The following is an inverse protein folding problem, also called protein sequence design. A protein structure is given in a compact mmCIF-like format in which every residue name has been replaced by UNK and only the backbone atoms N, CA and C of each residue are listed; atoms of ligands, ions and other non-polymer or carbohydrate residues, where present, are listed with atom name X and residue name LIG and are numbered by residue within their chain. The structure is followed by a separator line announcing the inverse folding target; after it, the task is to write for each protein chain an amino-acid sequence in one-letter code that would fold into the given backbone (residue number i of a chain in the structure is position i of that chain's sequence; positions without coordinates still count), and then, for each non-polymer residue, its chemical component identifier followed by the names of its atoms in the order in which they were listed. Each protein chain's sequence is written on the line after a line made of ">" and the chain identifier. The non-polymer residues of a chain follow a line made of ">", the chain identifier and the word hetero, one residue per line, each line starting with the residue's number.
data_IF_701135775429
#
_entry.id   IF_701135775429
#
_cell.length_a   1.000
_cell.length_b   1.000
_cell.length_c   1.000
_cell.angle_alpha   90.00
_cell.angle_beta   90.00
_cell.angle_gamma   90.00
#
_symmetry.space_group_name_H-M   'P 1'
#
loop_
_entity.id
_entity.type
_entity.pdbx_description
1 polymer ?
#
# COMPACT_ATOMS: atom_id res chain seq x y z
N UNK A 1 -21.40 -3.78 14.62
CA UNK A 1 -20.44 -4.27 15.56
C UNK A 1 -19.38 -4.81 15.28
N UNK A 2 -18.49 -4.59 15.80
CA UNK A 2 -17.01 -4.85 15.41
C UNK A 2 -16.76 -6.55 15.94
N UNK A 3 -16.39 -7.36 15.15
CA UNK A 3 -16.23 -8.53 15.46
C UNK A 3 -14.65 -8.62 16.03
N UNK A 4 -14.86 -8.64 17.54
CA UNK A 4 -13.59 -9.29 18.31
C UNK A 4 -13.04 -10.24 17.67
N UNK A 5 -11.83 -10.41 16.95
CA UNK A 5 -10.92 -11.39 16.80
C UNK A 5 -9.92 -12.03 17.89
N UNK A 6 -10.27 -13.39 18.76
CA UNK A 6 -9.45 -14.06 19.97
C UNK A 6 -8.05 -13.83 20.05
N UNK A 7 -7.28 -13.64 20.67
CA UNK A 7 -5.64 -14.11 20.38
C UNK A 7 -5.54 -15.55 19.88
N UNK A 8 -4.85 -15.95 19.41
CA UNK A 8 -4.21 -16.76 19.14
C UNK A 8 -3.27 -17.68 19.53
N UNK A 9 -2.97 -19.07 20.57
CA UNK A 9 -2.50 -19.87 20.42
C UNK A 9 -0.98 -19.85 19.55
N UNK A 10 -0.02 -19.76 20.15
CA UNK A 10 1.04 -19.83 19.41
C UNK A 10 1.27 -21.60 19.57
N UNK A 11 1.97 -21.80 17.39
CA UNK A 11 1.73 -23.93 17.57
C UNK A 11 3.21 -23.84 17.06
N UNK A 12 4.18 -24.75 16.91
CA UNK A 12 5.10 -24.93 16.20
C UNK A 12 5.02 -25.83 15.52
N UNK A 13 5.40 -25.30 13.68
CA UNK A 13 5.24 -26.06 12.51
C UNK A 13 6.92 -25.98 12.31
N UNK A 14 7.35 -27.12 11.79
CA UNK A 14 8.77 -27.35 11.45
C UNK A 14 9.51 -27.03 12.83
N UNK A 15 9.25 -26.69 13.90
CA UNK A 15 10.01 -26.17 15.12
C UNK A 15 9.87 -24.69 14.66
N UNK A 16 8.90 -24.35 14.27
CA UNK A 16 9.13 -22.61 13.72
C UNK A 16 7.81 -22.65 14.75
N UNK A 17 8.25 -21.01 15.58
CA UNK A 17 6.57 -20.48 16.55
C UNK A 17 6.16 -20.18 15.27
N UNK A 18 4.58 -20.52 15.42
CA UNK A 18 3.68 -19.96 14.81
C UNK A 18 2.28 -19.51 15.20
N UNK A 19 2.05 -18.62 14.83
CA UNK A 19 0.57 -18.33 14.69
C UNK A 19 -0.27 -18.03 13.48
N UNK A 20 -1.68 -18.76 13.70
CA UNK A 20 -2.31 -19.10 12.63
C UNK A 20 -3.98 -18.37 12.38
N UNK A 21 -4.07 -17.64 11.64
CA UNK A 21 -5.40 -17.08 11.25
C UNK A 21 -5.80 -17.55 9.72
N UNK A 22 -7.21 -17.57 9.71
CA UNK A 22 -8.30 -18.13 8.98
C UNK A 22 -8.52 -16.97 7.88
N UNK A 23 -8.58 -17.23 7.01
CA UNK A 23 -8.79 -16.16 5.61
C UNK A 23 -9.82 -15.07 5.74
N UNK A 24 -11.05 -15.40 6.83
CA UNK A 24 -12.17 -14.60 6.93
C UNK A 24 -11.91 -13.59 8.35
N UNK A 25 -10.80 -14.58 9.66
CA UNK A 25 -10.45 -13.07 10.19
C UNK A 25 -9.37 -12.34 9.94
N UNK A 26 -8.87 -12.67 8.62
CA UNK A 26 -7.69 -12.04 8.52
C UNK A 26 -8.45 -10.54 7.59
N UNK A 27 -9.84 -10.96 6.42
CA UNK A 27 -10.39 -10.28 6.07
C UNK A 27 -11.19 -9.07 7.13
N UNK A 28 -11.41 -9.61 8.51
CA UNK A 28 -12.22 -8.70 9.31
C UNK A 28 -10.80 -7.63 9.92
N UNK A 29 -9.81 -7.87 9.93
CA UNK A 29 -8.99 -7.70 10.40
C UNK A 29 -7.98 -6.16 9.65
N UNK A 30 -7.95 -6.68 7.96
CA UNK A 30 -8.18 -5.62 6.92
C UNK A 30 -9.28 -4.19 7.53
N UNK A 31 -10.52 -5.06 7.57
CA UNK A 31 -11.54 -4.03 7.43
C UNK A 31 -11.73 -2.86 8.73
N UNK A 32 -11.00 -4.04 10.15
CA UNK A 32 -11.18 -3.12 11.03
C UNK A 32 -10.54 -2.10 11.05
N UNK A 33 -8.93 -2.36 10.70
CA UNK A 33 -8.09 -1.41 10.45
C UNK A 33 -8.04 -0.57 9.01
N UNK A 34 -9.20 -0.64 8.77
CA UNK A 34 -9.47 0.48 6.96
C UNK A 34 -8.19 0.58 6.25
N UNK A 35 -7.52 -0.97 5.95
CA UNK A 35 -6.28 -1.41 5.02
C UNK A 35 -6.75 -1.35 3.53
N UNK A 36 -8.50 -1.34 3.06
CA UNK A 36 -9.00 -1.72 2.16
C UNK A 36 -8.69 -0.35 1.19
N UNK A 37 -8.09 0.43 1.27
CA UNK A 37 -7.57 1.66 0.54
C UNK A 37 -6.28 2.17 0.72
N UNK A 38 -5.31 1.23 1.82
CA UNK A 38 -4.32 1.12 1.99
C UNK A 38 -3.11 1.23 0.66
N UNK A 39 -2.08 2.12 0.35
CA UNK A 39 -1.15 2.29 -0.64
C UNK A 39 0.18 2.10 0.64
N UNK A 40 0.96 1.81 -0.38
CA UNK A 40 2.54 1.48 0.12
C UNK A 40 3.16 2.68 -0.66
N UNK A 41 4.00 3.86 0.27
CA UNK A 41 5.04 4.82 -0.47
C UNK A 41 6.49 4.10 -0.14
N UNK A 42 6.98 4.43 -1.35
CA UNK A 42 8.34 3.09 -1.31
C UNK A 42 9.32 3.77 -2.01
N UNK A 43 10.19 4.91 -0.51
CA UNK A 43 11.54 5.77 -1.41
C UNK A 43 12.57 5.20 -1.87
N UNK A 44 12.99 5.05 -2.94
CA UNK A 44 14.15 4.80 -3.66
C UNK A 44 15.43 5.62 -3.21
N UNK A 45 15.78 6.48 -2.52
CA UNK A 45 16.75 7.76 -2.28
C UNK A 45 16.45 8.81 -1.48
N UNK A 46 16.94 7.93 -0.12
CA UNK A 46 16.29 8.57 1.45
C UNK A 46 14.50 8.86 1.37
N UNK A 47 14.58 9.87 2.42
CA UNK A 47 12.98 10.49 2.04
C UNK A 47 13.11 11.32 3.16
N UNK A 48 12.03 12.51 3.56
CA UNK A 48 11.75 13.27 4.25
C UNK A 48 11.59 12.76 5.66
N UNK A 49 11.56 13.72 6.83
CA UNK A 49 11.08 12.98 7.71
C UNK A 49 9.59 12.70 8.45
N UNK A 50 9.01 11.72 8.94
CA UNK A 50 7.54 10.80 8.36
C UNK A 50 6.47 12.30 8.90
N UNK A 51 7.03 13.18 9.99
CA UNK A 51 5.81 13.94 10.34
C UNK A 51 5.72 15.25 8.97
N UNK A 52 6.86 15.27 8.15
CA UNK A 52 6.56 16.44 6.70
C UNK A 52 6.08 15.58 5.81
N UNK A 53 5.88 14.17 5.88
CA UNK A 53 5.60 13.51 4.81
C UNK A 53 3.81 13.88 4.65
N UNK A 54 3.41 13.10 6.22
CA UNK A 54 2.33 14.04 6.36
C UNK A 54 1.68 15.15 5.93
N UNK A 55 2.12 16.35 5.62
CA UNK A 55 1.75 17.16 5.05
C UNK A 55 1.92 17.41 3.74
N UNK A 56 3.42 16.68 3.44
CA UNK A 56 4.06 17.04 1.84
C UNK A 56 3.31 16.58 1.15
N UNK A 57 2.73 14.61 1.30
CA UNK A 57 1.96 13.84 0.17
C UNK A 57 0.41 14.15 0.02
N UNK A 58 -0.31 14.71 1.16
CA UNK A 58 -1.59 14.62 0.69
C UNK A 58 -1.24 16.24 -0.24
N UNK A 59 -0.86 16.91 0.08
CA UNK A 59 -0.85 18.30 -0.76
C UNK A 59 0.05 18.40 -2.38
N UNK A 60 0.90 17.36 -2.53
CA UNK A 60 2.01 17.27 -3.71
C UNK A 60 1.04 16.11 -4.53
N UNK A 61 0.56 15.13 -3.74
CA UNK A 61 -0.39 14.16 -4.45
C UNK A 61 -1.32 14.53 -5.18
N UNK A 62 -2.18 15.72 -4.39
CA UNK A 62 -3.41 16.17 -5.30
C UNK A 62 -4.36 15.39 -4.26
N UNK A 63 -4.70 14.91 -3.16
CA UNK A 63 -5.25 14.18 -2.35
C UNK A 63 -6.27 15.15 -2.07
N UNK A 64 -7.64 15.24 -2.11
CA UNK A 64 -9.05 15.69 -1.38
C UNK A 64 -9.62 15.66 -0.06
N UNK A 65 -9.05 14.25 0.72
CA UNK A 65 -9.47 14.06 1.69
C UNK A 65 -8.35 13.94 2.93
N UNK A 66 -8.39 13.43 4.31
CA UNK A 66 -7.79 13.27 5.24
C UNK A 66 -6.87 12.16 4.81
N UNK A 67 -6.02 11.48 5.29
CA UNK A 67 -5.41 10.28 4.92
C UNK A 67 -4.41 10.07 6.09
N UNK A 68 -4.30 9.27 6.64
CA UNK A 68 -3.52 8.74 7.37
C UNK A 68 -2.19 8.11 6.99
N UNK A 69 -1.16 8.54 7.42
CA UNK A 69 0.57 8.04 6.97
C UNK A 69 1.04 7.64 8.30
N UNK A 70 1.41 6.47 8.07
CA UNK A 70 2.74 5.74 8.92
C UNK A 70 3.72 5.05 8.53
N UNK A 71 4.57 5.37 9.22
CA UNK A 71 5.75 4.58 8.92
C UNK A 71 5.70 2.78 8.68
N UNK A 72 5.77 2.59 7.98
CA UNK A 72 5.93 0.80 7.77
C UNK A 72 6.89 -0.13 7.92
N UNK A 73 8.29 0.57 7.22
CA UNK A 73 10.05 0.23 7.25
C UNK A 73 10.63 1.48 6.89
N UNK A 74 12.08 0.99 6.88
CA UNK A 74 12.75 1.69 6.73
C UNK A 74 12.81 2.81 5.69
N UNK A 75 11.90 2.48 4.25
CA UNK A 75 12.17 3.41 3.23
C UNK A 75 10.08 3.28 2.94
N UNK A 76 9.47 2.52 3.56
CA UNK A 76 7.86 2.17 3.39
C UNK A 76 6.95 2.88 4.52
N UNK A 77 6.52 4.18 3.92
CA UNK A 77 4.91 4.43 4.48
C UNK A 77 3.94 3.81 4.11
N UNK A 78 2.93 3.22 5.30
CA UNK A 78 1.37 2.95 4.69
C UNK A 78 0.73 4.52 4.74
N UNK A 79 -0.14 4.66 3.81
CA UNK A 79 -0.62 5.55 3.61
C UNK A 79 -2.27 5.06 3.33
N UNK A 80 -3.26 5.15 4.15
CA UNK A 80 -4.36 4.79 4.53
C UNK A 80 -5.55 5.76 4.22
N UNK A 81 -5.98 5.63 2.72
CA UNK A 81 -6.95 6.54 2.03
C UNK A 81 -7.97 6.76 2.70
N UNK A 82 -8.89 7.82 2.82
CA UNK A 82 -10.48 7.81 3.91
C UNK A 82 -11.13 7.30 2.24
N UNK A 83 -11.08 7.96 1.07
CA UNK A 83 -11.91 7.92 0.30
C UNK A 83 -11.43 7.10 -1.24
N UNK A 84 -12.16 6.53 -1.72
CA UNK A 84 -11.58 5.62 -3.23
C UNK A 84 -10.97 6.85 -4.06
N UNK A 85 -11.17 7.80 -4.28
CA UNK A 85 -10.84 8.75 -5.13
C UNK A 85 -9.13 9.13 -4.74
N UNK A 86 -8.81 9.21 -3.73
CA UNK A 86 -7.40 9.27 -3.34
C UNK A 86 -6.39 8.30 -3.66
N UNK A 87 -7.35 6.93 -3.30
CA UNK A 87 -6.84 5.39 -3.65
C UNK A 87 -6.37 5.66 -5.22
N UNK A 88 -7.13 5.71 -5.90
CA UNK A 88 -6.85 5.84 -7.61
C UNK A 88 -5.95 6.91 -7.89
N UNK A 89 -6.19 8.22 -7.19
CA UNK A 89 -4.91 8.89 -7.42
C UNK A 89 -3.48 8.39 -7.57
N UNK A 90 -3.31 7.85 -6.15
CA UNK A 90 -1.96 7.47 -6.09
C UNK A 90 -1.72 5.88 -6.08
N UNK A 91 -2.87 5.13 -6.65
CA UNK A 91 -2.67 4.28 -7.95
C UNK A 91 -2.13 4.31 -9.60
N UNK A 92 -3.01 5.85 -9.66
CA UNK A 92 -2.89 6.04 -11.41
C UNK A 92 -1.46 6.26 -11.58
N UNK A 93 -0.78 6.81 -10.72
CA UNK A 93 0.48 7.21 -11.11
C UNK A 93 1.62 6.43 -10.67
N UNK A 94 2.59 6.00 -11.21
CA UNK A 94 3.78 5.04 -10.70
C UNK A 94 4.45 5.68 -10.08
N UNK A 95 4.76 6.96 -9.86
CA UNK A 95 6.13 7.86 -9.40
C UNK A 95 5.37 8.69 -9.35
N UNK A 96 5.58 9.60 -7.47
CA UNK A 96 5.35 10.83 -7.15
C UNK A 96 6.58 11.30 -6.58
N UNK A 97 7.05 12.59 -7.24
CA UNK A 97 8.23 13.64 -6.77
C UNK A 97 7.72 14.36 -5.75
N UNK A 98 8.22 14.00 -4.40
CA UNK A 98 8.17 14.58 -3.53
C UNK A 98 8.97 15.38 -2.95
N UNK A 99 8.65 16.90 -2.73
CA UNK A 99 9.70 17.87 -2.50
C UNK A 99 9.72 18.58 -1.03
N UNK A 100 10.65 18.40 -0.68
CA UNK A 100 10.72 19.07 0.50
C UNK A 100 12.43 20.11 0.58
N UNK A 101 12.02 21.85 0.97
CA UNK A 101 12.87 22.68 0.60
C UNK A 101 13.40 22.56 -0.75
N UNK A 102 13.20 22.36 -1.80
CA UNK A 102 13.48 22.02 -3.39
C UNK A 102 14.82 20.90 -3.23
N UNK A 103 14.67 19.56 -2.59
CA UNK A 103 14.81 18.43 -2.84
C UNK A 103 14.06 17.39 -2.83
N UNK A 104 13.81 16.98 -4.21
CA UNK A 104 13.08 16.06 -4.74
C UNK A 104 13.59 14.56 -4.22
N UNK A 105 11.88 13.94 -3.81
CA UNK A 105 12.35 12.36 -3.36
C UNK A 105 11.03 11.77 -3.79
N UNK A 106 11.92 10.47 -4.63
CA UNK A 106 10.81 9.80 -5.31
C UNK A 106 10.44 8.83 -4.86
N UNK A 107 8.69 8.64 -4.74
CA UNK A 107 8.28 8.05 -4.21
C UNK A 107 7.55 7.09 -5.07
N UNK A 108 7.70 5.70 -4.95
CA UNK A 108 6.24 4.75 -5.75
C UNK A 108 5.31 4.05 -5.07
N UNK A 109 4.29 4.07 -5.80
CA UNK A 109 3.03 3.68 -4.95
C UNK A 109 2.65 2.24 -5.14
N UNK A 110 2.42 1.48 -4.03
CA UNK A 110 1.86 0.09 -4.63
C UNK A 110 1.18 -0.46 -3.76
N UNK A 111 -0.05 -1.18 -4.17
CA UNK A 111 -1.12 -1.29 -3.34
C UNK A 111 -0.74 -2.04 -2.80
N UNK A 112 -1.04 -2.12 -1.29
CA UNK A 112 -0.95 -2.85 -0.16
C UNK A 112 -1.97 -3.91 0.05
N UNK A 113 -1.34 -5.34 0.80
CA UNK A 113 -1.62 -6.50 0.64
C UNK A 113 -1.12 -7.30 1.69
N UNK A 114 -1.74 -8.00 2.26
CA UNK A 114 -0.98 -9.38 2.88
C UNK A 114 0.23 -10.01 2.93
N UNK A 115 0.43 -10.19 1.56
CA UNK A 115 1.64 -10.58 0.98
C UNK A 115 2.15 -9.53 1.14
N UNK A 116 2.46 -8.39 1.09
CA UNK A 116 3.69 -7.39 1.13
C UNK A 116 4.37 -7.86 2.34
N UNK A 117 5.95 -8.17 1.80
CA UNK A 117 6.91 -8.03 1.91
C UNK A 117 8.25 -6.92 1.84
N UNK A 118 8.53 -6.17 2.85
CA UNK A 118 9.46 -4.94 2.44
C UNK A 118 10.92 -5.51 2.07
N UNK A 119 11.40 -6.74 2.09
CA UNK A 119 12.60 -7.29 1.57
C UNK A 119 12.70 -7.63 0.47
N UNK A 120 11.28 -8.02 -0.41
CA UNK A 120 11.13 -8.29 -1.75
C UNK A 120 10.55 -7.02 -2.38
N UNK A 121 11.37 -6.56 -3.53
CA UNK A 121 10.61 -6.04 -4.49
C UNK A 121 9.61 -6.70 -5.10
N UNK A 122 8.56 -5.89 -4.86
CA UNK A 122 6.83 -6.05 -5.16
C UNK A 122 6.97 -6.32 -7.20
N UNK A 123 7.02 -7.94 -7.28
CA UNK A 123 7.50 -8.51 -8.54
C UNK A 123 6.45 -8.46 -9.65
N UNK A 124 5.38 -6.58 -9.43
CA UNK A 124 4.31 -6.70 -10.75
C UNK A 124 5.46 -5.53 -11.65
N UNK A 125 5.31 -6.47 -12.92
CA UNK A 125 5.57 -6.22 -14.17
C UNK A 125 4.39 -6.05 -14.70
N UNK A 126 3.57 -4.60 -15.05
CA UNK A 126 2.98 -4.05 -16.26
C UNK A 126 3.54 -4.60 -17.44
N UNK A 127 3.13 -6.00 -17.78
CA UNK A 127 3.02 -6.55 -19.22
C UNK A 127 1.84 -6.31 -20.37
N UNK A 128 2.02 -5.98 -21.44
CA UNK A 128 0.78 -6.32 -22.53
C UNK A 128 0.87 -7.68 -23.07
N UNK A 129 -0.12 -8.03 -22.55
CA UNK A 129 -0.47 -9.57 -23.33
C UNK A 129 -1.83 -9.06 -24.60
N UNK A 130 -1.04 -9.54 -25.78
CA UNK A 130 -1.76 -9.93 -27.01
C UNK A 130 -2.76 -11.30 -26.61
N UNK A 131 -3.41 -11.10 -27.12
CA UNK A 131 -4.32 -12.76 -27.38
C UNK A 131 -4.55 -12.70 -29.24
N UNK A 132 -3.47 -13.56 -29.76
CA UNK A 132 -3.35 -13.58 -31.06
C UNK A 132 -4.98 -13.87 -32.02
N UNK A 133 -5.98 -13.85 -30.91
CA UNK A 133 -7.82 -14.61 -31.63
C UNK A 133 -8.14 -13.66 -31.59
N UNK A 134 -8.16 -12.46 -31.11
CA UNK A 134 -9.13 -12.05 -30.22
C UNK A 134 -8.80 -10.24 -31.37
N UNK A 135 -9.99 -10.16 -32.17
CA UNK A 135 -9.94 -9.04 -33.10
C UNK A 135 -9.80 -7.61 -32.02
N UNK A 136 -9.12 -6.49 -31.71
CA UNK A 136 -8.94 -5.40 -31.06
C UNK A 136 -10.38 -4.79 -31.12
N UNK A 137 -11.28 -4.45 -31.38
CA UNK A 137 -12.34 -4.05 -32.00
C UNK A 137 -13.48 -3.40 -30.68
N UNK A 138 -13.45 -3.82 -29.75
CA UNK A 138 -14.24 -2.82 -28.45
C UNK A 138 -12.99 -2.96 -27.26
N UNK A 139 -12.43 -1.85 -27.38
CA UNK A 139 -11.88 -1.04 -26.31
C UNK A 139 -12.20 0.86 -27.09
N UNK A 140 -12.99 1.87 -26.97
CA UNK A 140 -13.39 2.85 -26.80
C UNK A 140 -14.46 3.44 -26.09
#
# INVERSE_FOLDING_TARGET
>A
MSISIPIKPIVYLHGEPTVRFEKKEVEVMIHQQELNLAVIGKFSHGWPEIGLLRTLIPKQCGLKAEVNIGLLCDRHVLIRCTIAEDYDTLMSRQTFEIKEKNKPYLMRTFKWDVTFNPEEETRFAYGWISFPRIAPTLLW
#
